data_IF_255669490929
#
_entry.id   IF_255669490929
#
_cell.length_a   1.000
_cell.length_b   1.000
_cell.length_c   1.000
_cell.angle_alpha   90.00
_cell.angle_beta   90.00
_cell.angle_gamma   90.00
#
_symmetry.space_group_name_H-M   'P 1'
#
loop_
_entity.id
_entity.type
_entity.pdbx_description
1 polymer ?
#
# COMPACT_ATOMS: atom_id res chain seq x y z
N UNK A 1 6.18 33.72 8.26
CA UNK A 1 6.66 32.37 8.70
C UNK A 1 5.72 31.52 10.10
N UNK A 2 4.70 32.24 10.46
CA UNK A 2 4.40 31.61 11.38
C UNK A 2 3.42 30.68 10.94
N UNK A 3 2.98 30.72 9.62
CA UNK A 3 1.99 29.57 9.55
C UNK A 3 2.52 28.23 8.97
N UNK A 4 3.85 28.05 8.43
CA UNK A 4 4.78 27.34 8.38
C UNK A 4 5.25 26.47 9.97
N UNK A 5 5.07 27.41 10.83
CA UNK A 5 5.48 26.69 12.34
C UNK A 5 4.26 25.93 12.81
N UNK A 6 3.59 26.45 12.77
CA UNK A 6 1.78 25.77 13.28
C UNK A 6 1.56 24.62 12.79
N UNK A 7 1.94 24.52 11.17
CA UNK A 7 1.68 23.34 10.26
C UNK A 7 2.94 22.74 10.01
N UNK A 8 3.87 22.63 10.56
CA UNK A 8 4.61 21.71 10.45
C UNK A 8 5.08 20.26 10.59
N UNK A 9 4.23 19.42 12.05
CA UNK A 9 3.93 18.76 12.06
C UNK A 9 3.04 18.35 11.36
N UNK A 10 2.22 18.69 10.31
CA UNK A 10 1.01 17.80 9.90
C UNK A 10 1.48 18.34 8.24
N UNK A 11 2.58 19.03 7.82
CA UNK A 11 3.07 18.96 6.53
C UNK A 11 3.75 17.52 6.78
N UNK A 12 5.05 17.42 8.06
CA UNK A 12 5.68 16.44 7.75
C UNK A 12 5.18 15.16 7.78
N UNK A 13 3.92 15.08 8.56
CA UNK A 13 3.41 13.71 8.48
C UNK A 13 2.96 13.47 7.24
N UNK A 14 2.19 14.67 6.29
CA UNK A 14 1.80 14.39 4.87
C UNK A 14 2.65 14.48 3.92
N UNK A 15 3.63 14.60 4.18
CA UNK A 15 4.92 14.48 3.59
C UNK A 15 5.47 12.61 3.87
N UNK A 16 5.43 11.93 4.74
CA UNK A 16 5.89 10.77 5.13
C UNK A 16 5.04 9.65 4.66
N UNK A 17 3.59 10.30 4.23
CA UNK A 17 2.69 9.22 3.47
C UNK A 17 2.99 9.33 2.08
N UNK A 18 3.60 10.63 1.55
CA UNK A 18 3.58 10.53 0.17
C UNK A 18 5.19 10.54 -0.11
N UNK A 19 5.72 10.31 0.38
CA UNK A 19 7.11 9.68 0.27
C UNK A 19 6.96 7.71 0.44
N UNK A 20 6.35 7.51 1.82
CA UNK A 20 5.55 5.85 1.52
C UNK A 20 4.59 5.45 -0.06
N UNK A 21 3.64 6.72 -0.05
CA UNK A 21 3.37 5.97 -1.34
C UNK A 21 4.10 5.95 -2.98
N UNK A 22 4.79 7.10 -3.15
CA UNK A 22 5.81 6.97 -4.11
C UNK A 22 6.67 5.76 -4.32
N UNK A 23 7.34 5.54 -3.15
CA UNK A 23 7.96 4.28 -3.17
C UNK A 23 7.46 2.76 -3.52
N UNK A 24 5.62 2.86 -3.27
CA UNK A 24 4.90 1.77 -3.53
C UNK A 24 4.47 1.73 -5.62
N UNK A 25 5.00 3.20 -5.94
CA UNK A 25 4.17 3.20 -7.42
C UNK A 25 4.82 2.72 -8.47
N UNK A 26 5.90 2.52 -8.35
CA UNK A 26 6.72 1.26 -9.51
C UNK A 26 6.91 0.28 -8.64
N UNK A 27 6.35 -0.48 -7.82
CA UNK A 27 6.17 -1.85 -7.71
C UNK A 27 5.39 -2.36 -7.91
N UNK A 28 5.99 -3.38 -9.72
CA UNK A 28 4.71 -4.02 -10.08
C UNK A 28 4.48 -5.65 -9.07
N UNK A 29 2.88 -5.74 -9.07
CA UNK A 29 2.52 -7.14 -8.55
C UNK A 29 1.87 -7.74 -9.66
N UNK A 30 1.27 -7.68 -10.57
CA UNK A 30 0.17 -8.14 -11.73
C UNK A 30 1.01 -9.60 -11.29
N UNK A 31 -0.15 -10.62 -11.50
CA UNK A 31 0.56 -12.08 -12.25
C UNK A 31 1.83 -12.63 -11.15
N UNK A 32 2.16 -11.49 -10.20
CA UNK A 32 3.09 -12.19 -9.04
C UNK A 32 2.67 -12.84 -7.56
N UNK A 33 1.59 -12.98 -7.97
CA UNK A 33 1.00 -13.68 -6.08
C UNK A 33 0.01 -14.48 -6.73
N UNK A 34 -0.68 -15.51 -6.24
CA UNK A 34 -1.58 -16.31 -5.85
C UNK A 34 -2.51 -15.74 -4.46
N UNK A 35 -3.54 -14.36 -4.51
CA UNK A 35 -3.64 -14.06 -3.63
C UNK A 35 -4.53 -15.12 -2.83
N UNK A 36 -5.12 -15.91 -3.13
CA UNK A 36 -5.64 -17.34 -2.83
C UNK A 36 -5.01 -17.93 -1.64
N UNK A 37 -3.82 -17.73 -2.05
CA UNK A 37 -2.89 -18.48 -1.51
C UNK A 37 -1.98 -17.70 0.07
N UNK A 38 -2.40 -16.57 -0.24
CA UNK A 38 -1.94 -15.53 0.75
C UNK A 38 -2.56 -15.57 2.46
N UNK A 39 -2.63 -16.42 3.22
CA UNK A 39 -3.22 -16.69 4.18
C UNK A 39 -2.62 -15.55 5.11
N UNK A 40 -1.46 -14.99 5.48
CA UNK A 40 -1.52 -13.39 6.01
C UNK A 40 -2.06 -12.09 5.83
N UNK A 41 -2.79 -12.12 4.35
CA UNK A 41 -3.66 -11.40 3.98
C UNK A 41 -5.04 -11.72 4.50
N UNK A 42 -6.02 -10.51 5.26
CA UNK A 42 -7.13 -10.51 5.27
C UNK A 42 -7.90 -11.03 4.38
N UNK A 43 -9.08 -12.02 4.24
CA UNK A 43 -10.14 -12.22 3.45
C UNK A 43 -10.81 -11.62 2.35
N UNK A 44 -10.92 -10.26 3.23
CA UNK A 44 -11.77 -9.08 2.47
C UNK A 44 -9.97 -8.78 1.08
N UNK A 45 -9.48 -8.42 1.78
CA UNK A 45 -8.01 -7.80 1.17
C UNK A 45 -8.02 -9.22 0.20
N UNK A 46 -7.62 -9.74 -0.10
CA UNK A 46 -7.45 -11.57 -0.54
C UNK A 46 -8.64 -11.39 -2.02
N UNK A 47 -9.98 -11.21 -1.42
CA UNK A 47 -11.08 -11.09 -2.48
C UNK A 47 -11.02 -10.04 -3.25
N UNK A 48 -10.91 -8.86 -3.00
CA UNK A 48 -10.78 -7.64 -3.38
C UNK A 48 -9.45 -7.30 -4.35
N UNK A 49 -8.11 -7.57 -3.90
CA UNK A 49 -7.05 -8.28 -4.95
C UNK A 49 -7.45 -9.06 -5.91
N UNK A 50 -7.63 -10.05 -5.93
CA UNK A 50 -8.01 -11.03 -6.96
C UNK A 50 -9.01 -10.23 -8.05
N UNK A 51 -9.83 -9.70 -7.62
CA UNK A 51 -10.83 -9.68 -8.35
C UNK A 51 -10.32 -7.78 -9.19
N UNK A 52 -9.81 -7.22 -8.13
CA UNK A 52 -8.74 -5.89 -9.26
C UNK A 52 -7.97 -6.59 -9.85
N UNK A 53 -7.19 -7.12 -9.69
CA UNK A 53 -5.90 -7.72 -10.00
C UNK A 53 -4.68 -6.26 -10.16
N UNK A 54 -4.56 -5.36 -9.44
CA UNK A 54 -3.63 -4.11 -9.48
C UNK A 54 -2.34 -4.66 -10.24
N UNK A 55 -2.11 -3.73 -10.63
CA UNK A 55 -0.41 -3.60 -11.67
C UNK A 55 0.07 -3.27 -10.86
N UNK A 56 -0.47 -2.31 -9.71
CA UNK A 56 0.89 -2.47 -8.53
C UNK A 56 1.19 -2.08 -7.00
N UNK A 57 1.42 -2.21 -6.33
CA UNK A 57 1.29 -2.22 -4.78
C UNK A 57 0.83 -0.78 -4.81
N UNK A 58 1.31 0.55 -5.08
CA UNK A 58 0.67 1.67 -4.62
C UNK A 58 -0.95 1.54 -5.58
N UNK A 59 -1.90 0.87 -6.36
CA UNK A 59 -3.05 1.04 -6.39
C UNK A 59 -3.71 -0.41 -5.85
N UNK A 60 -3.06 -1.68 -5.50
CA UNK A 60 -3.60 -2.49 -4.52
C UNK A 60 -3.59 -1.81 -3.17
N UNK A 61 -2.58 -0.47 -2.61
CA UNK A 61 -2.92 0.11 -1.41
C UNK A 61 -4.28 1.14 -1.42
N UNK A 62 -4.80 1.34 -2.30
CA UNK A 62 -5.69 2.58 -2.69
C UNK A 62 -7.27 1.43 -2.50
N UNK A 63 -6.98 0.76 -2.76
CA UNK A 63 -8.13 -0.17 -3.00
C UNK A 63 -8.97 -0.20 -1.75
N UNK A 64 -9.95 0.05 -1.57
CA UNK A 64 -10.75 0.07 -0.70
C UNK A 64 -11.18 -1.21 0.31
N UNK A 65 -10.59 -1.46 1.66
CA UNK A 65 -10.91 -2.39 2.41
C UNK A 65 -9.93 -3.38 1.78
N UNK A 66 -8.59 -3.05 1.40
CA UNK A 66 -7.16 -3.85 1.21
C UNK A 66 -6.46 -2.83 2.36
N UNK A 67 -5.76 -3.11 3.71
CA UNK A 67 -5.19 -2.90 4.77
C UNK A 67 -4.11 -2.32 4.51
N UNK A 68 -3.17 -1.80 5.19
CA UNK A 68 -1.69 -1.09 5.08
C UNK A 68 -0.87 -2.83 5.71
N UNK A 69 -1.54 -3.41 6.22
CA UNK A 69 -0.96 -4.57 6.75
C UNK A 69 -0.96 -5.35 5.73
N UNK A 70 -1.99 -5.61 4.77
CA UNK A 70 -2.21 -6.75 3.60
C UNK A 70 -1.21 -6.04 2.66
N UNK A 71 -1.08 -4.62 2.73
CA UNK A 71 0.74 -4.40 1.66
C UNK A 71 1.52 -4.41 1.79
N UNK A 72 1.96 -4.52 3.67
CA UNK A 72 3.10 -4.42 4.63
C UNK A 72 3.61 -6.79 4.33
N UNK A 73 2.59 -7.37 4.32
CA UNK A 73 2.82 -8.65 3.85
C UNK A 73 3.42 -8.99 2.71
N UNK A 74 2.58 -8.11 1.80
CA UNK A 74 3.14 -8.19 0.53
C UNK A 74 4.72 -8.04 0.23
N UNK A 75 4.95 -6.68 0.81
CA UNK A 75 6.18 -6.21 0.51
C UNK A 75 7.48 -7.04 1.31
N UNK A 76 6.89 -7.98 2.25
CA UNK A 76 7.79 -8.69 2.68
C UNK A 76 7.64 -9.83 2.54
N UNK A 77 6.86 -10.72 1.39
CA UNK A 77 6.80 -11.77 0.47
C UNK A 77 7.75 -11.42 -0.67
N UNK A 78 7.72 -10.13 -1.05
CA UNK A 78 8.71 -9.54 -2.46
C UNK A 78 10.00 -9.80 -1.89
N UNK A 79 10.81 -9.81 -0.81
CA UNK A 79 11.84 -9.33 -0.25
C UNK A 79 12.41 -7.57 0.67
N UNK A 80 11.17 -7.30 0.59
CA UNK A 80 11.55 -5.83 0.93
C UNK A 80 11.12 -5.58 1.95
#
# INVERSE_FOLDING_TARGET
>A
AEIKMKYKGYIDRERLIADKMHRLENIKIKGRFNYAELHEISTEGDQKLERIDPETLAQASRIPGVSPSDINVMLVLMGR
#
